data_IF_916874520349
#
_entry.id   IF_916874520349
#
_cell.length_a   1.000
_cell.length_b   1.000
_cell.length_c   1.000
_cell.angle_alpha   90.00
_cell.angle_beta   90.00
_cell.angle_gamma   90.00
#
_symmetry.space_group_name_H-M   'P 1'
#
loop_
_entity.id
_entity.type
_entity.pdbx_description
1 polymer ?
2 non-polymer ?
3 water ?
#
# COMPACT_ATOMS: atom_id res chain seq x y z
N UNK A 4 -21.38 -10.79 4.95
CA UNK A 4 -20.62 -10.75 6.25
C UNK A 4 -20.50 -12.15 6.83
N UNK A 5 -19.31 -12.71 6.80
CA UNK A 5 -18.93 -13.75 7.75
C UNK A 5 -17.93 -13.15 8.71
N UNK A 6 -18.20 -13.29 9.99
CA UNK A 6 -17.34 -12.75 11.02
C UNK A 6 -17.33 -13.70 12.21
N UNK A 7 -16.18 -13.75 12.87
CA UNK A 7 -15.94 -14.67 13.96
C UNK A 7 -16.57 -14.08 15.22
N UNK A 8 -17.59 -14.75 15.76
CA UNK A 8 -18.18 -14.34 17.05
C UNK A 8 -17.31 -14.83 18.20
N UNK A 9 -17.10 -13.95 19.17
CA UNK A 9 -16.37 -14.30 20.40
C UNK A 9 -14.90 -14.54 20.14
N UNK A 10 -14.33 -13.75 19.24
CA UNK A 10 -12.95 -13.86 18.87
C UNK A 10 -12.14 -13.38 20.05
N UNK A 11 -11.32 -14.27 20.59
CA UNK A 11 -10.25 -13.85 21.51
C UNK A 11 -9.02 -13.66 20.63
N UNK A 12 -8.76 -12.42 20.26
CA UNK A 12 -7.58 -12.12 19.44
C UNK A 12 -6.28 -12.61 20.08
N UNK A 13 -6.22 -12.70 21.41
CA UNK A 13 -5.01 -13.20 22.06
C UNK A 13 -4.66 -14.62 21.65
N UNK A 14 -5.67 -15.46 21.47
CA UNK A 14 -5.46 -16.88 21.07
C UNK A 14 -5.04 -17.10 19.61
N UNK A 15 -5.01 -16.06 18.78
CA UNK A 15 -4.45 -16.18 17.44
C UNK A 15 -2.96 -15.88 17.42
N UNK A 16 -2.35 -15.74 18.60
CA UNK A 16 -0.91 -15.47 18.69
C UNK A 16 -0.11 -16.59 18.05
N UNK A 17 1.03 -16.21 17.45
CA UNK A 17 2.01 -17.18 16.95
C UNK A 17 2.03 -17.40 15.45
N UNK A 18 2.44 -18.58 15.08
CA UNK A 18 2.88 -18.87 13.72
C UNK A 18 1.67 -19.22 12.84
N UNK A 19 1.70 -18.73 11.61
CA UNK A 19 0.67 -19.12 10.63
C UNK A 19 1.26 -19.28 9.24
N UNK A 20 0.60 -20.10 8.44
CA UNK A 20 0.97 -20.35 7.03
C UNK A 20 -0.17 -19.94 6.12
N UNK A 21 0.12 -19.13 5.11
CA UNK A 21 -0.85 -18.74 4.08
C UNK A 21 -1.04 -19.88 3.09
N UNK A 22 -1.87 -20.83 3.49
CA UNK A 22 -2.13 -22.02 2.70
C UNK A 22 -2.79 -21.64 1.37
N UNK A 23 -3.82 -20.79 1.44
CA UNK A 23 -4.49 -20.31 0.24
C UNK A 23 -4.83 -18.83 0.35
N UNK A 24 -5.10 -18.23 -0.79
CA UNK A 24 -5.42 -16.81 -0.87
C UNK A 24 -6.28 -16.56 -2.10
N UNK A 25 -7.26 -15.68 -1.97
CA UNK A 25 -8.17 -15.36 -3.07
C UNK A 25 -8.42 -13.87 -3.12
N UNK A 26 -8.79 -13.38 -4.27
CA UNK A 26 -9.08 -11.97 -4.41
C UNK A 26 -10.07 -11.65 -5.50
N UNK A 27 -10.74 -10.52 -5.33
CA UNK A 27 -11.74 -10.01 -6.26
C UNK A 27 -11.18 -9.76 -7.64
N UNK A 28 -9.92 -9.36 -7.74
CA UNK A 28 -9.29 -9.03 -9.01
C UNK A 28 -8.01 -9.85 -9.18
N UNK A 29 -7.87 -10.47 -10.35
CA UNK A 29 -6.67 -11.23 -10.76
C UNK A 29 -5.36 -10.47 -10.50
N UNK A 30 -5.36 -9.17 -10.83
CA UNK A 30 -4.14 -8.36 -10.80
C UNK A 30 -3.63 -8.07 -9.38
N UNK A 31 -4.50 -8.23 -8.38
CA UNK A 31 -4.13 -8.15 -6.97
C UNK A 31 -3.27 -9.30 -6.45
N UNK A 32 -3.33 -10.45 -7.11
CA UNK A 32 -2.59 -11.66 -6.71
C UNK A 32 -1.83 -12.38 -7.84
N UNK A 33 -1.91 -11.92 -9.09
CA UNK A 33 -1.36 -12.70 -10.22
C UNK A 33 0.15 -12.99 -10.17
N UNK A 34 0.98 -11.96 -10.01
CA UNK A 34 2.44 -12.11 -9.97
C UNK A 34 2.96 -12.22 -8.53
N UNK A 35 4.22 -12.66 -8.41
CA UNK A 35 4.92 -12.59 -7.10
C UNK A 35 4.97 -11.18 -6.51
N UNK A 36 5.18 -10.18 -7.35
CA UNK A 36 5.24 -8.77 -6.92
C UNK A 36 3.87 -8.07 -6.87
N UNK A 37 2.79 -8.82 -7.08
CA UNK A 37 1.43 -8.26 -7.02
C UNK A 37 1.15 -7.72 -5.62
N UNK A 38 0.27 -6.73 -5.51
CA UNK A 38 0.26 -5.91 -4.29
C UNK A 38 -0.39 -6.53 -3.05
N UNK A 39 -1.26 -7.52 -3.23
CA UNK A 39 -1.82 -8.22 -2.09
C UNK A 39 -1.31 -9.63 -1.94
N UNK A 40 -0.29 -9.99 -2.70
CA UNK A 40 0.40 -11.25 -2.48
C UNK A 40 1.31 -11.16 -1.27
N UNK A 41 0.77 -11.47 -0.11
CA UNK A 41 1.56 -11.39 1.13
C UNK A 41 1.47 -12.73 1.81
N UNK A 42 2.51 -13.03 2.58
CA UNK A 42 2.67 -14.33 3.20
C UNK A 42 2.81 -14.06 4.69
N UNK A 43 1.85 -14.52 5.47
CA UNK A 43 1.85 -14.33 6.92
C UNK A 43 2.89 -15.27 7.53
N UNK A 44 3.66 -14.79 8.50
CA UNK A 44 4.56 -15.61 9.31
C UNK A 44 4.06 -15.74 10.73
N UNK A 45 3.82 -14.61 11.33
CA UNK A 45 3.42 -14.57 12.71
C UNK A 45 2.41 -13.44 12.97
N UNK A 46 1.49 -13.72 13.87
CA UNK A 46 0.56 -12.73 14.39
C UNK A 46 0.91 -12.43 15.87
N UNK A 47 1.27 -11.19 16.15
CA UNK A 47 1.60 -10.77 17.51
C UNK A 47 0.56 -9.71 17.92
N UNK A 48 -0.43 -10.09 18.76
CA UNK A 48 -1.34 -9.06 19.26
C UNK A 48 -0.75 -8.34 20.48
N UNK A 49 -1.00 -7.05 20.58
CA UNK A 49 -0.51 -6.25 21.70
C UNK A 49 -1.50 -6.35 22.87
N UNK A 50 -1.08 -6.04 24.12
CA UNK A 50 -2.01 -6.11 25.28
C UNK A 50 -3.19 -5.14 25.14
N UNK A 51 -2.91 -3.96 24.58
CA UNK A 51 -3.92 -3.03 24.01
C UNK A 51 -5.08 -3.77 23.30
N UNK A 52 -4.73 -4.80 22.53
CA UNK A 52 -5.68 -5.60 21.76
C UNK A 52 -5.56 -5.38 20.26
N UNK A 53 -4.69 -4.45 19.85
CA UNK A 53 -4.30 -4.32 18.46
C UNK A 53 -3.58 -5.60 17.98
N UNK A 54 -3.38 -5.69 16.67
CA UNK A 54 -2.79 -6.87 16.06
C UNK A 54 -1.62 -6.57 15.13
N UNK A 55 -0.45 -7.05 15.53
CA UNK A 55 0.79 -6.92 14.78
C UNK A 55 0.93 -8.14 13.87
N UNK A 56 1.19 -7.91 12.58
CA UNK A 56 1.39 -8.98 11.61
C UNK A 56 2.80 -8.90 11.06
N UNK A 57 3.58 -9.95 11.25
CA UNK A 57 4.82 -10.09 10.49
C UNK A 57 4.48 -10.83 9.22
N UNK A 58 4.79 -10.25 8.08
CA UNK A 58 4.59 -10.95 6.81
C UNK A 58 5.80 -10.82 5.91
N UNK A 59 5.76 -11.56 4.80
CA UNK A 59 6.70 -11.41 3.72
C UNK A 59 5.94 -10.89 2.51
N UNK A 60 6.59 -10.02 1.75
CA UNK A 60 6.06 -9.55 0.49
C UNK A 60 7.24 -9.49 -0.49
N UNK A 61 7.06 -10.06 -1.67
CA UNK A 61 8.07 -9.99 -2.72
C UNK A 61 8.24 -8.54 -3.18
N UNK A 62 9.46 -8.04 -3.14
CA UNK A 62 9.72 -6.59 -3.17
C UNK A 62 10.81 -6.23 -4.20
N UNK A 63 12.00 -5.81 -3.79
CA UNK A 63 13.02 -5.30 -4.73
C UNK A 63 13.91 -6.45 -5.23
N UNK A 64 13.29 -7.34 -6.03
CA UNK A 64 13.88 -8.64 -6.41
C UNK A 64 14.08 -9.58 -5.22
N UNK A 65 13.37 -9.33 -4.13
CA UNK A 65 13.66 -9.92 -2.83
C UNK A 65 12.37 -10.14 -2.06
N UNK A 66 12.27 -11.29 -1.41
CA UNK A 66 11.26 -11.48 -0.36
C UNK A 66 11.65 -10.57 0.79
N UNK A 67 10.74 -9.66 1.15
CA UNK A 67 11.01 -8.67 2.16
C UNK A 67 10.13 -8.95 3.38
N UNK A 68 10.73 -8.90 4.58
CA UNK A 68 9.99 -9.00 5.83
C UNK A 68 9.34 -7.67 6.10
N UNK A 69 8.08 -7.70 6.47
CA UNK A 69 7.30 -6.51 6.73
C UNK A 69 6.63 -6.68 8.07
N UNK A 70 6.41 -5.55 8.76
CA UNK A 70 5.71 -5.53 10.04
C UNK A 70 4.60 -4.50 9.90
N UNK A 71 3.42 -4.86 10.41
CA UNK A 71 2.19 -4.13 10.14
C UNK A 71 1.33 -4.20 11.39
N UNK A 72 0.71 -3.08 11.76
CA UNK A 72 -0.26 -3.02 12.86
C UNK A 72 -1.64 -2.91 12.24
N UNK A 73 -2.50 -3.86 12.54
CA UNK A 73 -3.93 -3.68 12.36
C UNK A 73 -4.46 -3.16 13.69
N UNK A 74 -5.07 -1.99 13.66
CA UNK A 74 -5.66 -1.40 14.86
C UNK A 74 -7.03 -2.02 15.11
N UNK A 75 -7.29 -2.40 16.36
CA UNK A 75 -8.61 -2.80 16.80
C UNK A 75 -9.70 -1.74 16.55
N UNK A 76 -10.94 -2.23 16.59
CA UNK A 76 -12.15 -1.41 16.42
C UNK A 76 -13.13 -1.88 17.48
N UNK A 77 -14.30 -1.23 17.51
CA UNK A 77 -15.38 -1.68 18.39
C UNK A 77 -15.80 -3.12 18.08
N UNK A 78 -15.70 -3.52 16.82
CA UNK A 78 -16.00 -4.89 16.41
C UNK A 78 -14.72 -5.69 16.69
N UNK A 79 -14.80 -6.77 17.51
CA UNK A 79 -13.60 -7.58 17.82
C UNK A 79 -12.96 -8.38 16.67
N UNK A 80 -13.75 -8.77 15.67
CA UNK A 80 -13.25 -9.51 14.53
C UNK A 80 -12.77 -8.59 13.39
N UNK A 81 -12.86 -7.26 13.58
CA UNK A 81 -12.55 -6.30 12.52
C UNK A 81 -11.46 -5.36 12.99
N UNK A 82 -10.43 -5.25 12.17
CA UNK A 82 -9.30 -4.38 12.42
C UNK A 82 -9.12 -3.43 11.25
N UNK A 83 -8.29 -2.42 11.46
CA UNK A 83 -7.99 -1.40 10.46
C UNK A 83 -6.50 -1.35 10.31
N UNK A 84 -6.01 -1.71 9.13
CA UNK A 84 -4.60 -1.59 8.85
C UNK A 84 -4.40 -0.21 8.20
N UNK A 85 -3.63 0.64 8.88
CA UNK A 85 -3.59 2.07 8.58
C UNK A 85 -3.19 2.44 7.13
N UNK A 86 -4.14 3.05 6.42
CA UNK A 86 -3.87 3.95 5.30
C UNK A 86 -4.56 5.30 5.61
N UNK A 87 -5.83 5.47 5.21
CA UNK A 87 -6.73 6.47 5.79
C UNK A 87 -7.64 5.78 6.82
N UNK A 88 -7.11 4.79 7.54
CA UNK A 88 -7.91 3.72 8.16
C UNK A 88 -8.86 3.06 7.13
N UNK A 89 -8.38 2.96 5.89
CA UNK A 89 -9.22 2.63 4.73
C UNK A 89 -9.49 1.12 4.61
N UNK A 90 -8.47 0.33 4.95
CA UNK A 90 -8.51 -1.10 4.77
C UNK A 90 -8.92 -1.78 6.06
N UNK A 91 -10.02 -2.54 6.00
CA UNK A 91 -10.43 -3.36 7.12
C UNK A 91 -10.01 -4.83 6.92
N UNK A 92 -9.51 -5.42 8.01
CA UNK A 92 -9.19 -6.83 8.08
C UNK A 92 -10.29 -7.45 8.95
N UNK A 93 -11.02 -8.44 8.43
CA UNK A 93 -12.09 -9.12 9.13
C UNK A 93 -11.66 -10.56 9.37
N UNK A 94 -11.78 -11.06 10.59
CA UNK A 94 -11.54 -12.46 10.86
C UNK A 94 -12.88 -13.15 10.72
N UNK A 95 -12.97 -14.06 9.75
CA UNK A 95 -14.21 -14.72 9.39
C UNK A 95 -14.49 -15.91 10.30
N UNK A 96 -13.43 -16.60 10.66
CA UNK A 96 -13.56 -17.84 11.37
C UNK A 96 -12.16 -18.30 11.80
N UNK A 97 -12.05 -18.86 13.00
CA UNK A 97 -10.85 -19.58 13.40
C UNK A 97 -11.15 -20.56 14.53
N UNK A 98 -10.39 -21.65 14.60
CA UNK A 98 -10.40 -22.51 15.80
C UNK A 98 -9.18 -22.27 16.68
N UNK A 99 -8.32 -21.34 16.28
CA UNK A 99 -7.15 -20.94 17.05
C UNK A 99 -5.99 -21.90 16.85
N UNK A 100 -6.25 -23.20 16.86
CA UNK A 100 -5.20 -24.19 16.91
C UNK A 100 -4.88 -24.88 15.58
N UNK A 101 -5.72 -24.71 14.56
CA UNK A 101 -5.45 -25.30 13.22
C UNK A 101 -5.61 -24.32 12.07
N UNK A 102 -6.73 -23.60 12.00
CA UNK A 102 -6.98 -22.69 10.87
C UNK A 102 -7.45 -21.29 11.28
N UNK A 103 -7.29 -20.33 10.38
CA UNK A 103 -7.91 -19.01 10.52
C UNK A 103 -8.20 -18.44 9.15
N UNK A 104 -9.44 -18.01 8.93
CA UNK A 104 -9.83 -17.34 7.67
C UNK A 104 -9.94 -15.85 7.93
N UNK A 105 -9.35 -15.04 7.05
CA UNK A 105 -9.55 -13.60 7.10
C UNK A 105 -9.70 -13.04 5.69
N UNK A 106 -10.20 -11.81 5.61
CA UNK A 106 -10.29 -11.08 4.37
C UNK A 106 -9.86 -9.67 4.65
N UNK A 107 -9.35 -9.00 3.64
CA UNK A 107 -9.05 -7.59 3.77
C UNK A 107 -9.82 -6.91 2.69
N UNK A 108 -10.47 -5.79 3.01
CA UNK A 108 -11.21 -5.03 2.00
C UNK A 108 -10.95 -3.55 2.01
N UNK A 109 -10.94 -2.99 0.80
CA UNK A 109 -10.93 -1.56 0.58
C UNK A 109 -12.29 -0.97 1.00
N UNK A 110 -12.25 0.14 1.73
CA UNK A 110 -13.46 0.85 2.18
C UNK A 110 -14.15 1.54 1.02
N UNK A 111 -13.36 2.15 0.14
CA UNK A 111 -13.87 3.02 -0.91
C UNK A 111 -14.75 2.31 -1.97
N UNK A 112 -14.20 1.35 -2.72
CA UNK A 112 -15.01 0.42 -3.54
C UNK A 112 -14.65 -1.01 -3.10
N UNK A 113 -15.45 -1.61 -2.18
CA UNK A 113 -15.15 -2.92 -1.57
C UNK A 113 -14.90 -4.09 -2.53
N UNK A 114 -15.85 -4.38 -3.41
CA UNK A 114 -15.71 -5.49 -4.36
C UNK A 114 -14.53 -5.28 -5.32
N UNK A 115 -14.18 -4.01 -5.59
CA UNK A 115 -13.01 -3.67 -6.42
C UNK A 115 -11.69 -4.24 -5.86
N UNK A 116 -11.48 -4.11 -4.54
CA UNK A 116 -10.33 -4.71 -3.84
C UNK A 116 -10.75 -5.49 -2.58
N UNK A 117 -10.62 -6.80 -2.68
CA UNK A 117 -10.93 -7.73 -1.60
C UNK A 117 -10.00 -8.92 -1.78
N UNK A 118 -9.17 -9.21 -0.79
CA UNK A 118 -8.34 -10.41 -0.76
C UNK A 118 -8.62 -11.13 0.54
N UNK A 119 -8.59 -12.46 0.49
CA UNK A 119 -8.84 -13.33 1.65
C UNK A 119 -7.82 -14.44 1.68
N UNK A 120 -7.48 -14.90 2.87
CA UNK A 120 -6.60 -16.06 3.04
C UNK A 120 -7.12 -17.13 3.99
N UNK A 121 -6.67 -18.36 3.74
CA UNK A 121 -6.80 -19.49 4.65
C UNK A 121 -5.43 -19.67 5.30
N UNK A 122 -5.32 -19.28 6.55
CA UNK A 122 -4.14 -19.53 7.35
C UNK A 122 -4.24 -20.86 8.08
N UNK A 123 -3.12 -21.58 8.16
CA UNK A 123 -3.07 -22.77 9.01
C UNK A 123 -1.87 -22.71 9.91
N UNK A 124 -1.90 -23.50 10.97
CA UNK A 124 -0.82 -23.47 11.97
C UNK A 124 0.45 -24.20 11.50
N UNK A 125 0.26 -25.34 10.79
CA UNK A 125 1.36 -26.16 10.28
C UNK A 125 1.48 -26.11 8.74
N UNK A 126 2.65 -26.47 8.17
CA UNK A 126 2.82 -26.57 6.70
C UNK A 126 2.24 -27.86 6.07
N UNK A 127 0.96 -28.14 6.36
CA UNK A 127 0.24 -29.28 5.78
C UNK A 127 -0.99 -28.73 5.10
N UNK A 128 -1.47 -29.44 4.09
CA UNK A 128 -2.69 -28.98 3.40
C UNK A 128 -3.87 -29.60 4.15
N UNK A 129 -4.55 -28.72 4.89
CA UNK A 129 -5.73 -29.03 5.66
C UNK A 129 -6.98 -28.94 4.76
N UNK A 130 -7.57 -30.10 4.47
CA UNK A 130 -8.77 -30.20 3.65
C UNK A 130 -9.97 -29.52 4.31
N UNK A 131 -10.11 -29.65 5.63
CA UNK A 131 -11.25 -29.04 6.31
C UNK A 131 -11.18 -27.51 6.21
N UNK A 132 -10.00 -26.96 6.46
CA UNK A 132 -9.78 -25.51 6.38
C UNK A 132 -10.11 -24.95 5.00
N UNK A 133 -9.66 -25.65 3.96
CA UNK A 133 -9.89 -25.25 2.58
C UNK A 133 -11.34 -25.41 2.10
N UNK A 134 -12.01 -26.41 2.63
CA UNK A 134 -13.46 -26.56 2.55
C UNK A 134 -14.13 -25.33 3.17
N UNK A 135 -13.75 -25.02 4.41
CA UNK A 135 -14.29 -23.83 5.09
C UNK A 135 -13.96 -22.51 4.37
N UNK A 136 -12.77 -22.45 3.77
CA UNK A 136 -12.37 -21.31 2.98
C UNK A 136 -13.21 -21.16 1.70
N UNK A 137 -13.40 -22.27 0.98
CA UNK A 137 -14.19 -22.27 -0.27
C UNK A 137 -15.67 -21.94 -0.09
N UNK A 138 -16.24 -22.26 1.08
CA UNK A 138 -17.66 -21.91 1.39
C UNK A 138 -17.87 -20.51 1.93
N UNK A 139 -16.85 -19.98 2.59
CA UNK A 139 -16.80 -18.55 2.92
C UNK A 139 -16.62 -17.75 1.62
N UNK A 140 -15.98 -18.37 0.64
CA UNK A 140 -15.71 -17.75 -0.68
C UNK A 140 -16.89 -17.75 -1.66
N UNK A 141 -17.74 -18.77 -1.61
CA UNK A 141 -18.93 -18.88 -2.48
C UNK A 141 -19.68 -17.56 -2.61
N UNK A 142 -19.92 -16.95 -1.45
CA UNK A 142 -20.66 -15.69 -1.35
C UNK A 142 -19.94 -14.41 -1.82
N UNK A 143 -18.71 -14.51 -2.31
CA UNK A 143 -17.89 -13.30 -2.55
C UNK A 143 -17.46 -13.22 -4.01
N UNK A 144 -17.23 -12.02 -4.54
CA UNK A 144 -16.87 -11.84 -5.95
C UNK A 144 -15.39 -12.14 -6.32
N UNK A 145 -14.95 -13.38 -6.10
CA UNK A 145 -13.53 -13.78 -6.30
C UNK A 145 -13.19 -14.24 -7.71
N UNK A 146 -12.08 -13.73 -8.26
CA UNK A 146 -11.63 -14.07 -9.60
C UNK A 146 -10.26 -14.73 -9.69
N UNK A 147 -9.54 -14.77 -8.58
CA UNK A 147 -8.27 -15.51 -8.47
C UNK A 147 -8.20 -16.22 -7.12
N UNK A 148 -7.76 -17.49 -7.17
CA UNK A 148 -7.56 -18.34 -6.01
C UNK A 148 -6.21 -19.00 -6.23
N UNK A 149 -5.35 -18.94 -5.22
CA UNK A 149 -4.05 -19.61 -5.23
C UNK A 149 -3.97 -20.51 -4.01
N UNK A 150 -3.27 -21.64 -4.16
CA UNK A 150 -2.92 -22.47 -3.00
C UNK A 150 -1.52 -23.08 -3.12
N UNK A 151 -0.96 -23.42 -1.95
CA UNK A 151 0.46 -23.78 -1.86
C UNK A 151 0.66 -25.18 -1.26
N UNK A 152 1.63 -25.92 -1.78
CA UNK A 152 2.00 -27.22 -1.22
C UNK A 152 2.95 -27.07 -0.03
N UNK A 153 3.13 -28.15 0.77
CA UNK A 153 3.99 -28.09 1.98
C UNK A 153 5.42 -27.57 1.80
N UNK A 154 6.04 -27.91 0.68
CA UNK A 154 7.39 -27.45 0.36
C UNK A 154 7.42 -25.94 0.26
N UNK A 155 6.58 -25.42 -0.63
CA UNK A 155 6.42 -23.99 -0.82
C UNK A 155 6.11 -23.26 0.49
N UNK A 156 5.27 -23.85 1.35
CA UNK A 156 4.99 -23.26 2.68
C UNK A 156 6.23 -23.14 3.65
N UNK A 157 7.29 -23.92 3.42
CA UNK A 157 8.53 -23.80 4.21
C UNK A 157 9.59 -22.89 3.62
N UNK A 158 9.24 -22.18 2.55
CA UNK A 158 10.13 -21.30 1.84
C UNK A 158 9.66 -19.87 1.94
N UNK A 159 10.60 -18.94 1.98
CA UNK A 159 10.29 -17.50 1.95
C UNK A 159 9.59 -17.12 0.65
N UNK A 160 8.50 -16.35 0.76
CA UNK A 160 7.63 -15.98 -0.36
C UNK A 160 7.01 -17.17 -1.11
N UNK A 161 6.93 -18.34 -0.47
CA UNK A 161 6.30 -19.53 -1.03
C UNK A 161 6.95 -19.95 -2.36
N UNK A 162 8.22 -19.61 -2.48
CA UNK A 162 9.04 -19.89 -3.64
C UNK A 162 9.56 -21.32 -3.48
N UNK B 5 -5.31 21.00 -12.31
CA UNK B 5 -5.38 19.62 -12.90
C UNK B 5 -4.17 19.38 -13.84
N UNK B 6 -4.26 18.45 -14.79
CA UNK B 6 -3.12 17.87 -15.45
C UNK B 6 -2.28 18.80 -16.36
N UNK B 7 -1.10 18.29 -16.74
CA UNK B 7 -0.05 19.00 -17.49
C UNK B 7 -0.20 18.75 -19.00
N UNK B 8 -0.35 19.82 -19.78
CA UNK B 8 -0.48 19.72 -21.25
C UNK B 8 0.87 19.40 -21.84
N UNK B 9 0.94 18.35 -22.64
CA UNK B 9 2.11 18.10 -23.50
C UNK B 9 3.33 17.64 -22.73
N UNK B 10 3.10 16.79 -21.74
CA UNK B 10 4.17 16.29 -20.90
C UNK B 10 5.08 15.41 -21.72
N UNK B 11 6.37 15.77 -21.76
CA UNK B 11 7.39 14.89 -22.29
C UNK B 11 7.99 14.15 -21.09
N UNK B 12 7.53 12.93 -20.84
CA UNK B 12 7.98 12.14 -19.69
C UNK B 12 9.49 11.85 -19.67
N UNK B 13 10.15 11.80 -20.83
CA UNK B 13 11.59 11.54 -20.86
C UNK B 13 12.35 12.64 -20.14
N UNK B 14 11.89 13.88 -20.30
CA UNK B 14 12.50 15.09 -19.69
C UNK B 14 12.33 15.25 -18.16
N UNK B 15 11.52 14.42 -17.52
CA UNK B 15 11.41 14.43 -16.07
C UNK B 15 12.38 13.46 -15.43
N UNK B 16 13.20 12.80 -16.24
CA UNK B 16 14.16 11.85 -15.74
C UNK B 16 15.13 12.59 -14.83
N UNK B 17 15.64 11.88 -13.85
CA UNK B 17 16.70 12.40 -12.99
C UNK B 17 16.31 12.57 -11.54
N UNK B 18 17.13 13.35 -10.87
CA UNK B 18 16.97 13.60 -9.46
C UNK B 18 15.80 14.55 -9.19
N UNK B 19 15.11 14.30 -8.08
CA UNK B 19 14.12 15.23 -7.55
C UNK B 19 14.14 15.20 -6.03
N UNK B 20 13.74 16.31 -5.43
CA UNK B 20 13.53 16.44 -3.97
C UNK B 20 12.05 16.69 -3.68
N UNK B 21 11.51 15.98 -2.69
CA UNK B 21 10.13 16.22 -2.24
C UNK B 21 10.08 17.38 -1.29
N UNK B 22 10.08 18.57 -1.88
CA UNK B 22 10.14 19.83 -1.13
C UNK B 22 8.90 20.02 -0.24
N UNK B 23 7.72 19.73 -0.77
CA UNK B 23 6.49 19.85 -0.01
C UNK B 23 5.53 18.72 -0.39
N UNK B 24 4.70 18.32 0.56
CA UNK B 24 3.69 17.31 0.32
C UNK B 24 2.40 17.73 1.01
N UNK B 25 1.26 17.42 0.37
CA UNK B 25 -0.07 17.64 0.97
C UNK B 25 -1.03 16.47 0.75
N UNK B 26 -2.03 16.38 1.61
CA UNK B 26 -2.98 15.27 1.57
C UNK B 26 -4.34 15.66 2.10
N UNK B 27 -5.37 15.04 1.54
CA UNK B 27 -6.76 15.17 1.98
C UNK B 27 -7.02 14.78 3.44
N UNK B 28 -6.19 13.90 4.01
CA UNK B 28 -6.37 13.45 5.39
C UNK B 28 -5.04 13.52 6.15
N UNK B 29 -5.11 14.05 7.36
CA UNK B 29 -3.97 14.26 8.25
C UNK B 29 -3.16 12.97 8.47
N UNK B 30 -3.87 11.86 8.65
CA UNK B 30 -3.24 10.58 9.01
C UNK B 30 -2.51 9.91 7.86
N UNK B 31 -2.76 10.37 6.64
CA UNK B 31 -2.00 9.98 5.45
C UNK B 31 -0.56 10.50 5.42
N UNK B 32 -0.31 11.60 6.13
CA UNK B 32 1.00 12.24 6.13
C UNK B 32 1.56 12.57 7.53
N UNK B 33 0.80 12.40 8.62
CA UNK B 33 1.20 12.96 9.94
C UNK B 33 2.44 12.38 10.66
N UNK B 34 2.65 11.07 10.57
CA UNK B 34 3.83 10.41 11.14
C UNK B 34 4.85 10.02 10.04
N UNK B 35 6.05 9.62 10.46
CA UNK B 35 7.03 9.09 9.52
C UNK B 35 6.58 7.75 8.92
N UNK B 36 5.91 6.93 9.72
CA UNK B 36 5.33 5.66 9.26
C UNK B 36 4.06 5.84 8.45
N UNK B 37 3.50 7.07 8.42
CA UNK B 37 2.27 7.32 7.68
C UNK B 37 2.40 6.82 6.25
N UNK B 38 1.31 6.29 5.69
CA UNK B 38 1.40 5.50 4.44
C UNK B 38 1.81 6.28 3.18
N UNK B 39 1.42 7.55 3.08
CA UNK B 39 1.75 8.34 1.90
C UNK B 39 2.91 9.30 2.08
N UNK B 40 3.54 9.25 3.24
CA UNK B 40 4.81 9.93 3.45
C UNK B 40 5.95 9.22 2.72
N UNK B 41 6.19 9.61 1.49
CA UNK B 41 7.27 9.03 0.71
C UNK B 41 8.10 10.16 0.16
N UNK B 42 9.37 9.88 -0.10
CA UNK B 42 10.32 10.89 -0.51
C UNK B 42 10.90 10.44 -1.82
N UNK B 43 10.63 11.20 -2.88
CA UNK B 43 11.10 10.85 -4.22
C UNK B 43 12.61 11.11 -4.31
N UNK B 44 13.36 10.13 -4.81
CA UNK B 44 14.80 10.25 -5.09
C UNK B 44 15.03 10.54 -6.56
N UNK B 45 14.50 9.66 -7.41
CA UNK B 45 14.80 9.70 -8.81
C UNK B 45 13.58 9.31 -9.63
N UNK B 46 13.43 9.94 -10.78
CA UNK B 46 12.46 9.50 -11.76
C UNK B 46 13.18 8.89 -12.97
N UNK B 47 12.78 7.67 -13.30
CA UNK B 47 13.38 6.90 -14.36
C UNK B 47 12.26 6.42 -15.30
N UNK B 48 11.99 7.16 -16.39
CA UNK B 48 11.02 6.68 -17.38
C UNK B 48 11.61 5.53 -18.18
N UNK B 49 10.77 4.54 -18.50
CA UNK B 49 11.19 3.33 -19.23
C UNK B 49 11.00 3.60 -20.73
N UNK B 50 11.70 2.83 -21.60
CA UNK B 50 11.64 3.12 -23.06
C UNK B 50 10.23 3.04 -23.67
N UNK B 51 9.48 2.00 -23.30
CA UNK B 51 8.05 1.90 -23.63
C UNK B 51 7.17 3.06 -23.08
N UNK B 52 7.66 3.78 -22.07
CA UNK B 52 7.03 5.03 -21.59
C UNK B 52 6.29 4.92 -20.26
N UNK B 53 6.50 3.84 -19.54
CA UNK B 53 6.10 3.77 -18.14
C UNK B 53 7.12 4.61 -17.33
N UNK B 54 6.79 4.89 -16.06
CA UNK B 54 7.67 5.70 -15.21
C UNK B 54 8.06 4.93 -13.97
N UNK B 55 9.35 4.66 -13.87
CA UNK B 55 9.97 3.98 -12.73
C UNK B 55 10.41 5.06 -11.75
N UNK B 56 9.97 4.97 -10.49
CA UNK B 56 10.27 5.99 -9.47
C UNK B 56 10.96 5.32 -8.27
N UNK B 57 12.14 5.80 -7.87
CA UNK B 57 12.76 5.33 -6.63
C UNK B 57 12.45 6.35 -5.55
N UNK B 58 11.93 5.88 -4.44
CA UNK B 58 11.62 6.75 -3.32
C UNK B 58 12.15 6.17 -2.03
N UNK B 59 12.25 7.01 -1.01
CA UNK B 59 12.45 6.56 0.35
C UNK B 59 11.10 6.54 1.05
N UNK B 60 10.97 5.66 2.03
CA UNK B 60 9.77 5.60 2.84
C UNK B 60 10.15 5.01 4.17
N UNK B 61 9.90 5.75 5.24
CA UNK B 61 10.19 5.25 6.56
C UNK B 61 9.31 4.06 6.93
N UNK B 62 9.92 2.90 7.14
CA UNK B 62 9.18 1.64 7.39
C UNK B 62 9.48 0.94 8.73
N UNK B 63 10.48 0.06 8.76
CA UNK B 63 10.64 -0.91 9.87
C UNK B 63 11.54 -0.36 10.97
N UNK B 64 11.21 0.84 11.46
CA UNK B 64 12.15 1.68 12.20
C UNK B 64 13.38 2.09 11.37
N UNK B 65 13.24 2.10 10.04
CA UNK B 65 14.34 2.30 9.09
C UNK B 65 13.80 3.09 7.90
N UNK B 66 14.63 3.98 7.33
CA UNK B 66 14.31 4.61 6.05
C UNK B 66 14.55 3.60 4.93
N UNK B 67 13.46 3.07 4.39
CA UNK B 67 13.51 1.99 3.42
C UNK B 67 13.55 2.57 2.01
N UNK B 68 14.41 2.00 1.18
CA UNK B 68 14.56 2.35 -0.24
C UNK B 68 13.57 1.50 -1.00
N UNK B 69 12.82 2.12 -1.90
CA UNK B 69 11.73 1.45 -2.61
C UNK B 69 11.74 1.80 -4.09
N UNK B 70 11.08 0.94 -4.87
CA UNK B 70 11.00 1.11 -6.32
C UNK B 70 9.61 0.67 -6.75
N UNK B 71 8.92 1.55 -7.46
CA UNK B 71 7.51 1.41 -7.76
C UNK B 71 7.31 1.84 -9.21
N UNK B 72 6.70 0.99 -10.02
CA UNK B 72 6.47 1.30 -11.43
C UNK B 72 5.08 1.95 -11.59
N UNK B 73 5.07 3.15 -12.16
CA UNK B 73 3.83 3.79 -12.62
C UNK B 73 3.62 3.46 -14.09
N UNK B 74 2.54 2.75 -14.38
CA UNK B 74 2.18 2.34 -15.74
C UNK B 74 1.53 3.51 -16.47
N UNK B 75 1.90 3.72 -17.73
CA UNK B 75 1.25 4.73 -18.55
C UNK B 75 -0.23 4.44 -18.84
N UNK B 76 -0.92 5.49 -19.25
CA UNK B 76 -2.32 5.44 -19.64
C UNK B 76 -2.40 6.13 -20.99
N UNK B 77 -3.61 6.22 -21.55
CA UNK B 77 -3.80 6.99 -22.80
C UNK B 77 -3.54 8.48 -22.59
N UNK B 78 -3.81 8.99 -21.39
CA UNK B 78 -3.51 10.37 -21.03
C UNK B 78 -2.00 10.39 -20.76
N UNK B 79 -1.23 11.24 -21.46
CA UNK B 79 0.20 11.35 -21.17
C UNK B 79 0.62 11.85 -19.76
N UNK B 80 -0.26 12.60 -19.09
CA UNK B 80 0.02 13.13 -17.76
C UNK B 80 -0.45 12.22 -16.62
N UNK B 81 -1.12 11.11 -16.95
CA UNK B 81 -1.72 10.24 -15.94
C UNK B 81 -1.08 8.85 -16.01
N UNK B 82 -0.77 8.31 -14.84
CA UNK B 82 -0.15 7.00 -14.69
C UNK B 82 -0.92 6.16 -13.66
N UNK B 83 -0.72 4.84 -13.67
CA UNK B 83 -1.35 3.90 -12.73
C UNK B 83 -0.27 3.24 -11.92
N UNK B 84 -0.48 3.06 -10.62
CA UNK B 84 0.56 2.45 -9.75
C UNK B 84 0.14 1.12 -9.07
N UNK B 85 -0.47 1.18 -7.88
CA UNK B 85 -0.38 0.09 -6.86
C UNK B 85 -1.74 -0.32 -6.22
N UNK B 86 -2.15 -1.55 -6.52
CA UNK B 86 -3.55 -1.98 -6.40
C UNK B 86 -4.13 -2.31 -5.00
N UNK B 87 -3.46 -1.90 -3.92
CA UNK B 87 -4.13 -1.81 -2.59
C UNK B 87 -5.58 -1.36 -2.85
N UNK B 88 -5.70 -0.32 -3.68
CA UNK B 88 -6.94 0.07 -4.36
C UNK B 88 -6.60 0.74 -5.71
N UNK B 89 -7.49 1.59 -6.24
CA UNK B 89 -7.36 2.11 -7.61
C UNK B 89 -6.51 3.42 -7.71
N UNK B 90 -5.21 3.30 -7.97
CA UNK B 90 -4.34 4.46 -7.84
C UNK B 90 -3.75 5.03 -9.09
N UNK B 91 -4.03 6.30 -9.32
CA UNK B 91 -3.39 7.00 -10.40
C UNK B 91 -2.63 8.23 -9.97
N UNK B 92 -1.60 8.51 -10.74
CA UNK B 92 -0.66 9.58 -10.52
C UNK B 92 -0.84 10.55 -11.69
N UNK B 93 -1.03 11.85 -11.38
CA UNK B 93 -1.25 12.90 -12.37
C UNK B 93 -0.09 13.88 -12.23
N UNK B 94 0.50 14.30 -13.35
CA UNK B 94 1.47 15.39 -13.31
C UNK B 94 0.69 16.66 -13.57
N UNK B 95 0.64 17.54 -12.59
CA UNK B 95 -0.14 18.75 -12.70
C UNK B 95 0.57 19.76 -13.59
N UNK B 96 1.89 19.81 -13.50
CA UNK B 96 2.67 20.91 -14.06
C UNK B 96 4.14 20.61 -13.83
N UNK B 97 4.98 20.88 -14.83
CA UNK B 97 6.43 20.88 -14.64
C UNK B 97 7.14 21.75 -15.67
N UNK B 98 8.25 22.34 -15.27
CA UNK B 98 9.18 22.97 -16.22
C UNK B 98 10.39 22.09 -16.53
N UNK B 99 10.45 20.89 -15.96
CA UNK B 99 11.52 19.93 -16.22
C UNK B 99 12.83 20.20 -15.47
N UNK B 100 13.25 21.45 -15.44
CA UNK B 100 14.57 21.82 -14.94
C UNK B 100 14.63 22.49 -13.55
N UNK B 101 13.48 22.91 -13.00
CA UNK B 101 13.39 23.39 -11.60
C UNK B 101 12.32 22.66 -10.77
N UNK B 102 11.08 22.55 -11.25
CA UNK B 102 9.97 22.00 -10.44
C UNK B 102 9.07 20.99 -11.15
N UNK B 103 8.42 20.14 -10.35
CA UNK B 103 7.34 19.27 -10.81
C UNK B 103 6.28 19.07 -9.74
N UNK B 104 5.02 19.28 -10.11
CA UNK B 104 3.90 19.07 -9.22
C UNK B 104 3.15 17.85 -9.71
N UNK B 105 2.85 16.93 -8.78
CA UNK B 105 2.03 15.75 -9.07
C UNK B 105 1.10 15.46 -7.89
N UNK B 106 0.08 14.66 -8.17
CA UNK B 106 -0.82 14.16 -7.14
C UNK B 106 -1.03 12.69 -7.39
N UNK B 107 -1.42 11.99 -6.34
CA UNK B 107 -1.83 10.61 -6.49
C UNK B 107 -3.14 10.52 -5.77
N UNK B 108 -4.08 9.79 -6.37
CA UNK B 108 -5.41 9.64 -5.80
C UNK B 108 -5.91 8.23 -5.87
N UNK B 109 -6.57 7.82 -4.79
CA UNK B 109 -7.30 6.56 -4.70
C UNK B 109 -8.47 6.56 -5.70
N UNK B 110 -8.75 5.42 -6.36
CA UNK B 110 -9.60 5.43 -7.59
C UNK B 110 -11.06 5.44 -7.30
N UNK B 111 -11.46 4.69 -6.27
CA UNK B 111 -12.84 4.75 -5.83
C UNK B 111 -13.18 6.16 -5.37
N UNK B 112 -12.35 6.71 -4.49
CA UNK B 112 -12.47 8.11 -4.06
C UNK B 112 -11.14 8.84 -4.11
N UNK B 113 -11.06 9.96 -4.86
CA UNK B 113 -9.88 10.80 -4.74
C UNK B 113 -9.89 11.58 -3.42
N UNK B 114 -11.05 12.10 -3.01
CA UNK B 114 -11.13 13.04 -1.91
C UNK B 114 -10.96 12.40 -0.53
N UNK B 115 -11.17 11.08 -0.44
CA UNK B 115 -10.92 10.32 0.78
C UNK B 115 -9.40 10.14 0.99
N UNK B 116 -8.71 9.70 -0.07
CA UNK B 116 -7.26 9.65 -0.10
C UNK B 116 -6.71 10.27 -1.40
N UNK B 117 -6.09 11.44 -1.24
CA UNK B 117 -5.38 12.15 -2.29
C UNK B 117 -4.13 12.75 -1.65
N UNK B 118 -2.96 12.53 -2.24
CA UNK B 118 -1.72 13.14 -1.78
C UNK B 118 -1.10 13.82 -2.99
N UNK B 119 -0.49 14.98 -2.77
CA UNK B 119 0.24 15.72 -3.80
C UNK B 119 1.62 16.14 -3.29
N UNK B 120 2.48 16.51 -4.22
CA UNK B 120 3.84 16.96 -3.90
C UNK B 120 4.38 18.04 -4.84
N UNK B 121 5.27 18.84 -4.28
CA UNK B 121 6.07 19.79 -5.01
C UNK B 121 7.49 19.21 -5.04
N UNK B 122 7.86 18.67 -6.19
CA UNK B 122 9.22 18.20 -6.44
C UNK B 122 10.05 19.33 -7.00
N UNK B 123 11.24 19.53 -6.44
CA UNK B 123 12.22 20.45 -7.02
C UNK B 123 13.47 19.69 -7.41
N UNK B 124 14.29 20.30 -8.27
CA UNK B 124 15.47 19.64 -8.81
C UNK B 124 16.63 19.63 -7.82
N UNK B 125 16.83 20.73 -7.08
CA UNK B 125 17.92 20.90 -6.12
C UNK B 125 17.40 21.12 -4.67
N UNK B 126 18.24 20.93 -3.63
CA UNK B 126 17.79 21.13 -2.24
C UNK B 126 17.73 22.59 -1.79
N UNK B 127 16.97 23.42 -2.52
CA UNK B 127 16.70 24.81 -2.18
C UNK B 127 15.18 25.00 -2.09
N UNK B 128 14.74 25.91 -1.21
CA UNK B 128 13.31 26.23 -1.19
C UNK B 128 13.07 27.15 -2.38
N UNK B 129 12.30 26.63 -3.34
CA UNK B 129 11.85 27.37 -4.51
C UNK B 129 10.48 28.00 -4.19
N UNK B 130 10.53 29.29 -3.85
CA UNK B 130 9.37 30.09 -3.52
C UNK B 130 8.34 30.09 -4.66
N UNK B 131 8.81 30.26 -5.90
CA UNK B 131 7.91 30.30 -7.04
C UNK B 131 7.21 28.92 -7.17
N UNK B 132 7.97 27.83 -7.03
CA UNK B 132 7.41 26.45 -7.11
C UNK B 132 6.37 26.17 -6.04
N UNK B 133 6.62 26.65 -4.82
CA UNK B 133 5.66 26.50 -3.73
C UNK B 133 4.41 27.36 -3.91
N UNK B 134 4.57 28.53 -4.52
CA UNK B 134 3.46 29.38 -4.98
C UNK B 134 2.54 28.59 -5.93
N UNK B 135 3.13 28.07 -7.00
CA UNK B 135 2.40 27.22 -7.98
C UNK B 135 1.71 25.99 -7.34
N UNK B 136 2.39 25.40 -6.38
CA UNK B 136 1.85 24.26 -5.64
C UNK B 136 0.66 24.66 -4.76
N UNK B 137 0.80 25.77 -4.03
CA UNK B 137 -0.27 26.32 -3.21
C UNK B 137 -1.46 26.74 -4.06
N UNK B 138 -1.19 27.25 -5.27
CA UNK B 138 -2.28 27.62 -6.18
C UNK B 138 -3.00 26.40 -6.77
N UNK B 139 -2.23 25.36 -7.07
CA UNK B 139 -2.79 24.06 -7.47
C UNK B 139 -3.61 23.42 -6.34
N UNK B 140 -3.22 23.71 -5.10
CA UNK B 140 -3.87 23.13 -3.92
C UNK B 140 -5.21 23.75 -3.52
N UNK B 141 -5.40 25.05 -3.80
CA UNK B 141 -6.59 25.83 -3.40
C UNK B 141 -7.91 25.14 -3.68
N UNK B 142 -7.99 24.50 -4.86
CA UNK B 142 -9.18 23.79 -5.31
C UNK B 142 -9.28 22.33 -4.85
N UNK B 143 -8.46 21.90 -3.87
CA UNK B 143 -8.42 20.50 -3.47
C UNK B 143 -8.71 20.38 -1.99
N UNK B 144 -9.38 19.31 -1.56
CA UNK B 144 -9.73 19.18 -0.14
C UNK B 144 -8.56 18.80 0.82
N UNK B 145 -7.49 19.59 0.83
CA UNK B 145 -6.27 19.28 1.62
C UNK B 145 -6.35 19.67 3.09
N UNK B 146 -6.05 18.73 3.97
CA UNK B 146 -6.06 18.95 5.41
C UNK B 146 -4.72 18.78 6.10
N UNK B 147 -3.69 18.32 5.37
CA UNK B 147 -2.31 18.37 5.83
C UNK B 147 -1.37 18.81 4.69
N UNK B 148 -0.41 19.64 5.08
CA UNK B 148 0.63 20.14 4.20
C UNK B 148 1.93 20.14 4.99
N UNK B 149 3.00 19.64 4.36
CA UNK B 149 4.33 19.59 4.94
C UNK B 149 5.31 20.23 3.99
N UNK B 150 6.31 20.91 4.53
CA UNK B 150 7.46 21.31 3.73
C UNK B 150 8.76 21.09 4.51
N UNK B 151 9.87 21.01 3.77
CA UNK B 151 11.14 20.59 4.35
C UNK B 151 12.22 21.61 4.01
N UNK B 152 13.17 21.77 4.92
CA UNK B 152 14.29 22.67 4.72
C UNK B 152 15.46 22.00 3.96
N UNK B 153 16.35 22.80 3.37
CA UNK B 153 17.53 22.28 2.61
C UNK B 153 18.33 21.19 3.29
N UNK B 154 18.54 21.35 4.60
CA UNK B 154 19.23 20.37 5.42
C UNK B 154 18.45 19.07 5.32
N UNK B 155 17.17 19.14 5.72
CA UNK B 155 16.28 17.96 5.70
C UNK B 155 16.19 17.33 4.31
N UNK B 156 16.20 18.13 3.24
CA UNK B 156 16.27 17.58 1.86
C UNK B 156 17.52 16.72 1.51
N UNK B 157 18.62 16.91 2.23
CA UNK B 157 19.86 16.16 1.98
C UNK B 157 20.03 14.89 2.82
N UNK B 158 19.10 14.64 3.73
CA UNK B 158 19.12 13.41 4.57
C UNK B 158 18.11 12.38 4.10
N UNK B 159 18.44 11.10 4.28
CA UNK B 159 17.50 9.99 4.02
C UNK B 159 16.20 10.24 4.81
N UNK B 160 15.04 10.11 4.17
CA UNK B 160 13.72 10.29 4.80
C UNK B 160 13.48 11.67 5.43
N UNK B 161 14.23 12.69 5.01
CA UNK B 161 14.05 14.07 5.45
C UNK B 161 14.10 14.20 6.98
N UNK B 162 15.11 13.55 7.54
CA UNK B 162 15.32 13.39 8.97
C UNK B 162 16.10 14.59 9.47
X LIG C 1 3.84 0.82 1.12
X LIG C 1 3.81 1.98 0.66
X LIG C 1 4.88 0.14 1.25
X LIG C 1 2.54 0.20 1.58
X LIG C 1 2.57 0.02 3.09
X LIG C 1 1.21 0.36 3.68
X LIG C 1 0.27 -0.55 3.95
X LIG C 1 0.44 -2.03 3.68
X LIG C 1 0.52 -2.28 2.18
X LIG C 1 0.94 -3.41 1.61
X LIG C 1 1.39 -4.64 2.35
X LIG C 1 0.36 -5.71 2.06
X LIG C 1 -0.71 -6.00 2.81
X LIG C 1 -1.05 -5.28 4.10
X LIG C 1 -1.67 -6.22 5.11
X LIG C 1 -2.82 -6.81 4.83
X LIG C 1 -3.46 -7.72 5.83
X LIG C 1 -2.52 -8.82 6.22
X LIG C 1 -2.59 -9.44 7.41
X LIG C 1 -3.65 -9.07 8.41
X LIG C 1 -4.32 -10.32 8.88
X LIG C 1 -3.70 -11.19 9.62
X LIG C 1 -4.49 -12.41 10.02
X LIG C 1 -5.53 -12.01 11.05
X LIG D 1 -6.38 3.77 0.69
X LIG D 1 -6.27 2.52 0.62
X LIG D 1 -7.51 4.30 0.74
X LIG D 1 -5.17 4.70 0.75
X LIG D 1 -3.80 4.02 0.78
X LIG D 1 -3.27 3.82 -0.61
X LIG D 1 -2.58 2.71 -0.90
X LIG D 1 -2.08 2.52 -2.29
X LIG D 1 -0.70 1.97 -2.45
X LIG D 1 0.27 2.35 -1.64
X LIG D 1 1.64 1.80 -1.84
X LIG D 1 2.60 2.93 -2.14
X LIG D 1 2.22 3.97 -2.87
X LIG D 1 3.18 5.08 -3.17
X LIG D 1 3.54 4.92 -4.62
X LIG D 1 3.81 5.95 -5.44
X LIG D 1 3.76 7.39 -4.95
X LIG D 1 4.15 8.35 -6.03
X LIG D 1 5.42 8.36 -6.46
X LIG D 1 5.94 9.29 -7.53
X LIG D 1 4.90 9.69 -8.55
X LIG D 1 5.12 10.62 -9.47
X LIG D 1 6.40 11.37 -9.61
X LIG D 1 6.13 12.51 -10.58
#
# INVERSE_FOLDING_TARGET
LIVTQTMKGLDIQKVAGTWYSLAMAASDISLLDAQSAPLRVYVEELKPTPEGDLEILLQKWENGECAQKKIIAEKTKIPAVFKIDALNENKVLVLDTDYKKYLLFCMENSAEPEQSLACQCLVRTPEVDDEALEKFDKALKALPMHIRLSFNPTQLEEQCHI
LIVTQTMKGLDIQKVAGTWYSLAMAASDISLLDAQSAPLRVYVEELKPTPEGDLEILLQKWENGECAQKKIIAEKTKIPAVFKIDALNENKVLVLDTDYKKYLLFCMENSAEPEQSLACQCLVRTPEVDDEALEKFDKALKALPMHIRLSFNPTQLEEQCHI
HXA C1 O1 O2 C2 C3 C4 C5 C6 C7 C8 C9 C10 C11 C12 C13 C14 C15 C16 C17 C18 C19 C20 C21 C22
HXA C1 O1 O2 C2 C3 C4 C5 C6 C7 C8 C9 C10 C11 C12 C13 C14 C15 C16 C17 C18 C19 C20 C21 C22
#
